data_IF_317083366681
#
_entry.id   IF_317083366681
#
_cell.length_a   1.000
_cell.length_b   1.000
_cell.length_c   1.000
_cell.angle_alpha   90.00
_cell.angle_beta   90.00
_cell.angle_gamma   90.00
#
_symmetry.space_group_name_H-M   'P 1'
#
loop_
_entity.id
_entity.type
_entity.pdbx_description
1 polymer ?
#
# COMPACT_ATOMS: atom_id res chain seq x y z
N UNK A 1 35.83 -21.75 -21.10
CA UNK A 1 35.00 -20.31 -21.74
C UNK A 1 33.50 -20.77 -22.02
N UNK A 2 32.85 -21.65 -21.01
CA UNK A 2 31.67 -22.57 -21.48
C UNK A 2 30.46 -22.00 -21.80
N UNK A 3 30.04 -22.32 -22.84
CA UNK A 3 28.98 -21.79 -23.66
C UNK A 3 27.58 -21.29 -22.97
N UNK A 4 27.11 -21.71 -21.67
CA UNK A 4 26.74 -21.58 -21.12
C UNK A 4 26.25 -20.27 -19.98
N UNK A 5 27.06 -19.40 -20.19
CA UNK A 5 27.20 -18.15 -20.04
C UNK A 5 26.18 -16.55 -20.54
N UNK A 6 25.98 -17.24 -22.17
CA UNK A 6 24.80 -16.25 -22.76
C UNK A 6 23.47 -16.56 -22.65
N UNK A 7 23.40 -17.59 -22.54
CA UNK A 7 21.61 -18.25 -21.89
C UNK A 7 21.22 -17.61 -20.14
N UNK A 8 22.01 -17.11 -20.09
CA UNK A 8 21.93 -16.92 -18.17
C UNK A 8 21.06 -14.98 -18.31
N UNK A 9 20.10 -15.49 -17.61
CA UNK A 9 19.27 -14.35 -17.61
C UNK A 9 19.13 -13.68 -15.87
N UNK A 10 19.63 -13.06 -15.22
CA UNK A 10 19.66 -12.02 -14.36
C UNK A 10 18.32 -12.50 -13.62
N UNK A 11 18.96 -13.14 -12.24
CA UNK A 11 17.94 -13.52 -11.08
C UNK A 11 17.05 -14.94 -11.70
N UNK A 12 16.85 -15.12 -13.37
CA UNK A 12 15.79 -16.03 -13.77
C UNK A 12 17.15 -17.49 -13.86
N UNK A 13 18.16 -17.27 -13.57
CA UNK A 13 19.06 -18.43 -14.09
C UNK A 13 19.49 -18.94 -15.78
N UNK A 14 19.12 -20.29 -15.63
CA UNK A 14 19.30 -20.64 -17.40
C UNK A 14 17.69 -20.34 -18.13
N UNK A 15 17.44 -20.45 -19.09
CA UNK A 15 16.89 -19.80 -19.72
C UNK A 15 15.63 -21.57 -20.42
N UNK A 16 14.69 -21.80 -19.74
CA UNK A 16 13.87 -22.36 -20.52
C UNK A 16 12.60 -22.79 -21.44
N UNK A 17 12.65 -23.71 -22.05
CA UNK A 17 11.60 -23.35 -23.29
C UNK A 17 10.15 -23.57 -23.38
N UNK A 18 9.68 -23.67 -22.37
CA UNK A 18 8.65 -24.53 -21.84
C UNK A 18 7.54 -24.08 -20.89
N UNK A 19 6.58 -23.83 -20.27
CA UNK A 19 5.96 -23.99 -19.39
C UNK A 19 5.72 -25.12 -18.73
N UNK A 20 5.57 -25.42 -17.43
CA UNK A 20 5.29 -26.59 -16.58
C UNK A 20 3.67 -26.99 -16.97
N UNK A 21 3.62 -27.95 -17.89
CA UNK A 21 2.30 -28.32 -18.33
C UNK A 21 1.47 -29.44 -16.81
N UNK A 22 2.30 -29.98 -16.02
CA UNK A 22 1.51 -30.51 -14.75
C UNK A 22 1.67 -29.76 -13.27
N UNK A 23 1.92 -28.29 -13.48
CA UNK A 23 2.21 -27.48 -12.14
C UNK A 23 1.31 -26.00 -12.94
N UNK A 24 0.94 -25.31 -11.79
CA UNK A 24 0.45 -24.34 -12.29
C UNK A 24 1.34 -23.30 -12.27
N UNK A 25 1.89 -22.49 -13.73
CA UNK A 25 3.27 -21.38 -13.81
C UNK A 25 3.16 -20.55 -12.35
N UNK A 26 4.14 -20.71 -12.02
CA UNK A 26 4.75 -19.53 -11.23
C UNK A 26 5.36 -17.88 -11.97
N UNK A 27 5.12 -17.06 -11.50
CA UNK A 27 5.65 -15.46 -11.96
C UNK A 27 6.97 -15.56 -12.65
N UNK A 28 8.02 -16.62 -11.92
CA UNK A 28 9.32 -16.93 -12.62
C UNK A 28 9.34 -17.78 -13.92
N UNK A 29 8.50 -18.86 -13.70
CA UNK A 29 8.28 -19.70 -14.78
C UNK A 29 7.92 -18.63 -16.12
N UNK A 30 6.76 -18.05 -15.82
CA UNK A 30 6.12 -17.45 -16.83
C UNK A 30 7.16 -16.26 -17.59
N UNK A 31 7.89 -15.74 -16.50
CA UNK A 31 8.77 -14.33 -16.94
C UNK A 31 10.19 -15.31 -17.86
N UNK A 32 10.66 -16.46 -17.34
CA UNK A 32 11.80 -17.07 -17.92
C UNK A 32 11.10 -17.49 -19.23
N UNK A 33 9.89 -18.33 -19.54
CA UNK A 33 9.71 -18.45 -21.02
C UNK A 33 9.77 -16.81 -21.54
N UNK A 34 9.18 -16.01 -21.30
CA UNK A 34 9.01 -14.55 -21.43
C UNK A 34 10.39 -14.07 -22.39
N UNK A 35 11.49 -14.83 -21.65
CA UNK A 35 12.96 -14.03 -21.59
C UNK A 35 13.78 -15.31 -23.22
N UNK A 36 13.01 -16.20 -22.52
CA UNK A 36 13.24 -17.67 -23.97
C UNK A 36 12.65 -16.47 -25.74
N UNK A 37 11.24 -16.36 -25.34
CA UNK A 37 10.98 -16.04 -26.75
C UNK A 37 11.42 -14.55 -26.86
N UNK A 38 11.48 -13.55 -25.68
CA UNK A 38 12.31 -12.55 -26.62
C UNK A 38 13.77 -12.28 -27.24
N UNK A 39 14.69 -13.34 -26.27
CA UNK A 39 16.03 -13.11 -26.63
C UNK A 39 16.61 -14.23 -27.52
N UNK A 40 16.15 -15.63 -27.60
CA UNK A 40 16.71 -16.18 -28.69
C UNK A 40 15.76 -16.30 -29.40
N UNK A 41 14.01 -16.07 -29.62
CA UNK A 41 12.62 -16.15 -30.82
C UNK A 41 12.97 -14.86 -31.63
N UNK A 42 13.76 -13.51 -30.85
CA UNK A 42 13.80 -12.00 -31.24
C UNK A 42 12.18 -11.84 -31.95
N UNK A 43 11.31 -12.31 -31.40
CA UNK A 43 9.73 -11.83 -31.62
C UNK A 43 9.82 -10.79 -30.61
N UNK A 44 8.80 -9.69 -30.92
CA UNK A 44 8.46 -8.30 -30.07
C UNK A 44 7.88 -8.70 -29.17
N UNK A 45 8.20 -8.00 -27.58
CA UNK A 45 7.79 -7.47 -26.47
C UNK A 45 6.07 -8.06 -26.49
N UNK A 46 5.21 -7.47 -27.48
CA UNK A 46 3.85 -7.91 -27.12
C UNK A 46 3.13 -8.28 -28.11
N UNK A 47 4.30 -9.57 -28.80
CA UNK A 47 3.53 -10.54 -29.44
C UNK A 47 4.01 -11.84 -28.29
N UNK A 48 5.06 -11.58 -28.09
CA UNK A 48 6.09 -12.71 -26.74
C UNK A 48 4.71 -12.80 -25.42
N UNK A 49 4.42 -11.42 -25.25
CA UNK A 49 3.18 -11.40 -24.26
C UNK A 49 1.96 -12.18 -24.19
N UNK A 50 1.65 -11.80 -25.60
CA UNK A 50 0.24 -12.52 -25.91
C UNK A 50 -0.09 -13.82 -25.91
N UNK A 51 1.01 -14.65 -26.84
CA UNK A 51 1.25 -15.68 -26.88
C UNK A 51 1.69 -16.49 -25.92
N UNK A 52 2.26 -16.28 -24.69
CA UNK A 52 2.27 -16.74 -23.10
C UNK A 52 1.28 -16.69 -22.37
N UNK A 53 0.32 -15.47 -22.62
CA UNK A 53 -0.71 -15.69 -21.76
C UNK A 53 -1.75 -16.27 -22.52
N UNK A 54 -1.70 -16.48 -23.77
CA UNK A 54 -2.20 -17.77 -24.42
C UNK A 54 -2.21 -19.38 -24.19
N UNK A 55 -0.79 -19.43 -24.01
CA UNK A 55 -0.93 -20.25 -23.23
C UNK A 55 -0.71 -20.56 -21.88
N UNK A 56 -0.94 -20.00 -20.93
CA UNK A 56 -1.50 -19.75 -19.27
C UNK A 56 -2.53 -20.14 -19.28
N UNK A 57 -3.70 -19.18 -20.30
CA UNK A 57 -4.58 -19.64 -20.02
C UNK A 57 -5.39 -20.85 -20.40
N UNK A 58 -4.29 -21.58 -21.10
CA UNK A 58 -5.07 -23.06 -21.58
C UNK A 58 -4.84 -23.65 -20.27
N UNK A 59 -3.89 -23.48 -19.60
CA UNK A 59 -3.46 -24.34 -18.73
C UNK A 59 -4.12 -23.68 -17.40
N UNK A 60 -4.93 -22.99 -17.03
CA UNK A 60 -6.02 -22.47 -16.48
C UNK A 60 -7.13 -22.73 -16.69
N UNK A 61 -7.94 -23.01 -18.06
CA UNK A 61 -8.53 -23.17 -18.46
C UNK A 61 -8.98 -24.84 -17.96
N UNK A 62 -8.00 -25.39 -17.96
CA UNK A 62 -8.25 -26.86 -17.63
C UNK A 62 -8.50 -27.10 -16.12
N UNK A 63 -8.44 -26.09 -15.50
CA UNK A 63 -8.95 -26.22 -14.09
C UNK A 63 -9.87 -25.67 -14.03
N UNK A 64 -11.06 -25.22 -14.89
CA UNK A 64 -12.60 -24.94 -14.46
C UNK A 64 -12.88 -23.91 -13.58
N UNK A 65 -11.85 -22.33 -13.38
CA UNK A 65 -11.75 -21.51 -13.22
C UNK A 65 -12.08 -20.51 -13.97
N UNK A 66 -12.74 -19.38 -13.61
CA UNK A 66 -13.24 -18.09 -14.29
C UNK A 66 -11.90 -17.38 -14.28
N UNK A 67 -11.88 -16.84 -16.16
CA UNK A 67 -9.99 -15.95 -16.10
C UNK A 67 -11.00 -14.58 -15.89
N UNK A 68 -9.48 -14.26 -15.69
CA UNK A 68 -9.28 -12.26 -16.31
C UNK A 68 -9.13 -12.64 -17.79
N UNK A 69 -10.23 -11.50 -17.96
CA UNK A 69 -9.87 -11.35 -19.49
C UNK A 69 -8.27 -10.68 -19.76
N UNK A 70 -8.24 -11.05 -21.35
CA UNK A 70 -6.55 -11.36 -21.45
C UNK A 70 -6.10 -10.05 -21.62
N UNK A 71 -6.40 -8.98 -21.82
CA UNK A 71 -6.03 -7.77 -21.72
C UNK A 71 -5.33 -7.48 -20.47
N UNK A 72 -6.17 -7.99 -19.15
CA UNK A 72 -5.55 -7.47 -17.90
C UNK A 72 -4.37 -8.59 -17.31
N UNK A 73 -4.52 -9.67 -18.27
CA UNK A 73 -3.36 -10.91 -17.98
C UNK A 73 -1.82 -9.93 -18.83
N UNK A 74 -2.40 -9.40 -19.82
CA UNK A 74 -1.07 -8.66 -20.48
C UNK A 74 -0.39 -7.80 -19.72
N UNK A 75 -1.37 -7.13 -19.20
CA UNK A 75 -1.00 -5.61 -17.86
C UNK A 75 -0.14 -6.52 -16.87
N UNK A 76 -0.46 -7.19 -16.62
CA UNK A 76 0.19 -8.09 -15.26
C UNK A 76 0.95 -8.07 -15.91
N UNK A 77 1.86 -8.85 -17.06
CA UNK A 77 2.95 -9.32 -17.60
C UNK A 77 3.93 -7.96 -17.69
N UNK A 78 3.11 -7.60 -18.66
CA UNK A 78 4.32 -6.04 -18.56
C UNK A 78 4.63 -5.57 -17.29
N UNK A 79 3.64 -5.54 -16.31
CA UNK A 79 4.37 -5.02 -15.01
C UNK A 79 5.45 -5.74 -14.14
N UNK A 80 5.33 -6.98 -14.82
CA UNK A 80 6.32 -7.67 -14.47
C UNK A 80 7.89 -7.98 -14.64
N UNK A 81 7.51 -7.88 -16.01
CA UNK A 81 8.74 -7.42 -17.36
C UNK A 81 9.53 -6.37 -16.86
N UNK A 82 8.48 -4.85 -16.36
CA UNK A 82 8.97 -3.75 -16.23
C UNK A 82 9.63 -3.86 -14.80
N UNK A 83 9.35 -3.99 -13.65
CA UNK A 83 9.75 -4.45 -12.57
C UNK A 83 11.35 -5.38 -12.41
N UNK A 84 11.73 -6.43 -13.55
CA UNK A 84 12.92 -7.00 -13.68
C UNK A 84 13.89 -6.12 -14.21
N UNK A 85 13.30 -5.37 -15.69
CA UNK A 85 14.13 -4.91 -16.17
C UNK A 85 14.76 -3.73 -15.40
N UNK A 86 13.99 -3.09 -13.91
CA UNK A 86 14.54 -2.18 -13.70
C UNK A 86 15.51 -2.44 -12.76
N UNK A 87 15.45 -4.00 -12.32
CA UNK A 87 16.00 -4.31 -11.45
C UNK A 87 17.40 -4.86 -12.06
N UNK A 88 17.50 -5.25 -13.64
CA UNK A 88 18.67 -5.70 -14.26
C UNK A 88 19.28 -4.01 -14.66
N UNK A 89 18.34 -2.80 -14.69
CA UNK A 89 19.04 -1.44 -14.75
C UNK A 89 20.21 -1.15 -13.78
N UNK A 90 19.70 -1.53 -12.45
CA UNK A 90 20.67 -1.46 -11.52
C UNK A 90 21.47 -2.56 -10.40
N UNK A 91 21.64 -3.49 -11.45
CA UNK A 91 22.64 -4.82 -11.31
C UNK A 91 23.48 -4.29 -10.34
N UNK A 92 24.56 -3.08 -10.70
CA UNK A 92 25.81 -3.20 -10.19
C UNK A 92 25.20 -1.97 -8.85
N UNK A 93 24.26 -1.66 -8.70
CA UNK A 93 24.25 -1.29 -7.10
C UNK A 93 23.98 -1.90 -6.03
N UNK A 94 25.40 -3.10 -5.85
CA UNK A 94 25.17 -4.31 -5.24
C UNK A 94 25.49 -3.60 -3.42
N UNK A 95 26.36 -2.48 -3.27
CA UNK A 95 26.20 -2.25 -2.01
C UNK A 95 25.10 -1.42 -1.36
N UNK A 96 23.85 -1.03 -2.00
CA UNK A 96 22.70 -0.98 -1.40
C UNK A 96 21.73 -1.61 -1.09
N UNK A 97 21.91 -1.43 0.91
CA UNK A 97 20.59 -2.04 1.28
C UNK A 97 19.42 -2.11 0.94
N UNK A 98 18.70 -1.05 0.12
CA UNK A 98 17.70 -0.76 -0.27
C UNK A 98 17.47 -1.21 -1.55
N UNK A 99 18.62 -1.54 -2.44
CA UNK A 99 18.06 -2.98 -3.63
C UNK A 99 18.83 -4.31 -2.96
N UNK A 100 19.01 -4.57 -2.03
CA UNK A 100 19.45 -5.70 -1.58
C UNK A 100 17.64 -6.49 -1.06
N UNK A 101 16.91 -5.36 -0.33
CA UNK A 101 15.51 -5.90 -0.20
C UNK A 101 14.70 -5.67 -1.17
N UNK A 102 14.59 -5.00 -2.26
CA UNK A 102 14.17 -4.89 -3.14
C UNK A 102 14.31 -6.75 -4.29
N UNK A 103 15.67 -6.82 -4.35
CA UNK A 103 16.05 -7.92 -5.29
C UNK A 103 15.02 -8.96 -4.12
N UNK A 104 15.29 -9.26 -2.54
CA UNK A 104 14.67 -10.23 -1.65
C UNK A 104 13.31 -10.79 -2.08
N UNK A 105 12.94 -8.92 -2.12
CA UNK A 105 11.14 -9.02 -2.24
C UNK A 105 10.52 -9.51 -3.99
N UNK A 106 11.97 -9.22 -4.83
CA UNK A 106 10.86 -9.54 -6.17
C UNK A 106 11.41 -10.73 -6.26
N UNK A 107 12.02 -11.75 -5.61
CA UNK A 107 12.73 -13.50 -5.72
C UNK A 107 11.69 -14.23 -4.84
N UNK A 108 10.61 -13.52 -3.51
CA UNK A 108 9.74 -14.04 -3.19
C UNK A 108 8.60 -13.82 -3.66
N UNK A 109 8.39 -13.08 -4.92
CA UNK A 109 7.18 -12.57 -5.90
C UNK A 109 7.46 -13.94 -6.92
N UNK A 110 8.67 -14.30 -7.11
CA UNK A 110 9.10 -14.82 -8.49
C UNK A 110 8.24 -16.43 -8.36
N UNK A 111 8.38 -16.86 -7.42
CA UNK A 111 7.92 -17.72 -6.65
C UNK A 111 6.62 -17.93 -6.07
N UNK A 112 6.33 -16.98 -6.18
CA UNK A 112 4.65 -16.99 -6.34
C UNK A 112 3.56 -17.25 -7.49
N UNK A 113 2.51 -17.63 -7.52
CA UNK A 113 1.37 -18.29 -8.94
C UNK A 113 1.64 -16.76 -9.59
N UNK A 114 1.54 -17.56 -11.25
CA UNK A 114 0.53 -16.42 -12.37
C UNK A 114 -0.62 -16.44 -12.10
N UNK A 115 -1.41 -15.55 -10.90
CA UNK A 115 -2.72 -15.87 -10.67
C UNK A 115 -3.54 -14.94 -11.83
N UNK A 116 -4.50 -15.56 -12.87
CA UNK A 116 -4.99 -15.21 -13.59
C UNK A 116 -6.65 -15.83 -13.87
N UNK A 117 -7.15 -15.64 -12.10
CA UNK A 117 -8.40 -16.37 -11.77
C UNK A 117 -9.28 -14.93 -11.90
N UNK A 118 -10.19 -14.43 -12.78
CA UNK A 118 -11.24 -13.85 -12.28
C UNK A 118 -12.02 -13.22 -10.62
N UNK A 119 -11.09 -12.60 -9.89
CA UNK A 119 -12.34 -12.05 -8.58
C UNK A 119 -13.13 -12.01 -8.65
N UNK A 120 -14.32 -13.00 -8.41
CA UNK A 120 -15.70 -13.17 -7.69
C UNK A 120 -15.74 -13.23 -6.88
N UNK A 121 -16.88 -12.14 -5.95
CA UNK A 121 -17.10 -11.88 -4.27
C UNK A 121 -17.56 -13.79 -4.09
N UNK A 122 -17.35 -14.59 -3.65
CA UNK A 122 -17.61 -15.63 -3.63
C UNK A 122 -18.78 -15.60 -2.11
N UNK A 123 -19.77 -15.13 -2.44
CA UNK A 123 -20.82 -15.77 -1.78
C UNK A 123 -21.42 -17.32 -2.36
N UNK A 124 -21.57 -18.46 -1.10
CA UNK A 124 -21.49 -19.81 -1.63
C UNK A 124 -21.17 -20.44 -2.56
N UNK A 125 -20.72 -21.53 -2.32
CA UNK A 125 -20.60 -22.67 -2.90
C UNK A 125 -19.62 -24.01 -2.15
N UNK A 126 -20.53 -25.07 -1.58
CA UNK A 126 -19.49 -25.98 -1.32
C UNK A 126 -19.42 -27.04 -2.54
N UNK A 127 -18.36 -27.46 -3.14
CA UNK A 127 -17.78 -28.19 -4.35
C UNK A 127 -16.72 -29.02 -3.90
N UNK A 128 -16.80 -30.36 -4.41
CA UNK A 128 -15.84 -31.03 -3.95
C UNK A 128 -14.47 -30.75 -4.96
N UNK A 129 -14.56 -30.12 -6.28
CA UNK A 129 -13.57 -30.07 -7.01
C UNK A 129 -12.50 -29.01 -6.30
N UNK A 130 -12.99 -28.18 -5.11
CA UNK A 130 -11.85 -26.88 -5.07
C UNK A 130 -10.60 -27.84 -4.19
N UNK A 131 -11.19 -28.75 -3.72
CA UNK A 131 -9.92 -29.75 -2.54
C UNK A 131 -9.19 -29.71 -3.78
N UNK A 132 -9.10 -30.53 -4.93
CA UNK A 132 -8.09 -31.10 -5.91
C UNK A 132 -7.36 -29.29 -5.73
N UNK A 133 -8.18 -28.20 -6.36
CA UNK A 133 -7.61 -27.04 -6.49
C UNK A 133 -6.46 -26.42 -5.02
N UNK A 134 -6.41 -26.93 -4.17
CA UNK A 134 -6.06 -26.75 -2.74
C UNK A 134 -4.88 -27.23 -2.57
N UNK A 135 -5.23 -29.13 -2.77
CA UNK A 135 -3.66 -30.03 -2.96
C UNK A 135 -2.95 -29.80 -3.89
N UNK A 136 -3.14 -29.27 -5.05
CA UNK A 136 -2.22 -28.37 -6.32
C UNK A 136 -1.21 -27.12 -5.57
N UNK A 137 -1.96 -26.69 -4.78
CA UNK A 137 -1.37 -25.50 -4.09
C UNK A 137 -0.45 -25.64 -2.88
N UNK A 138 -0.49 -26.88 -2.18
CA UNK A 138 0.04 -27.13 -0.64
C UNK A 138 1.40 -27.52 -1.18
N UNK A 139 2.62 -26.68 -0.86
CA UNK A 139 3.94 -27.22 -1.16
C UNK A 139 4.95 -28.56 -0.49
N UNK A 140 4.08 -29.60 -1.15
CA UNK A 140 4.47 -31.20 -0.55
C UNK A 140 3.55 -32.07 -1.72
N UNK A 141 4.32 -33.17 -1.50
CA UNK A 141 3.67 -34.26 -2.94
C UNK A 141 3.31 -35.05 -2.04
N UNK A 142 2.11 -35.64 -2.29
CA UNK A 142 1.61 -36.45 -2.10
C UNK A 142 1.54 -37.71 -3.08
N UNK A 143 2.18 -38.92 -2.76
CA UNK A 143 1.92 -40.33 -3.75
C UNK A 143 0.93 -40.77 -3.96
N UNK A 144 0.07 -40.65 -4.77
CA UNK A 144 -1.18 -41.84 -4.87
C UNK A 144 -0.39 -43.34 -4.55
N UNK A 145 -1.31 -43.50 -3.21
CA UNK A 145 -1.78 -45.13 -3.23
C UNK A 145 -3.17 -45.76 -4.01
N UNK A 146 -2.29 -46.76 -4.58
CA UNK A 146 -2.86 -47.56 -5.69
C UNK A 146 -4.21 -48.12 -4.78
N UNK A 147 -5.52 -48.23 -5.18
CA UNK A 147 -6.72 -48.64 -5.40
C UNK A 147 -6.66 -50.25 -5.01
N UNK A 148 -7.08 -50.35 -3.40
CA UNK A 148 -7.26 -51.63 -3.14
C UNK A 148 -7.07 -51.85 -1.44
N UNK A 149 -8.06 -51.83 -0.56
CA UNK A 149 -7.89 -51.97 0.82
C UNK A 149 -9.44 -51.65 1.42
N UNK A 150 -10.15 -52.19 1.58
CA UNK A 150 -11.65 -51.77 2.74
C UNK A 150 -11.50 -51.32 3.44
N UNK A 151 -12.27 -51.01 4.07
CA UNK A 151 -12.93 -49.56 5.53
C UNK A 151 -11.41 -50.47 6.83
N UNK A 152 -11.38 -49.45 7.04
CA UNK A 152 -10.63 -50.04 8.55
C UNK A 152 -10.44 -48.12 9.12
N UNK A 153 -11.54 -48.14 10.13
CA UNK A 153 -11.21 -46.69 10.98
C UNK A 153 -10.28 -46.86 12.17
N UNK A 154 -9.25 -45.84 12.03
CA UNK A 154 -8.42 -45.53 13.13
C UNK A 154 -8.34 -44.12 13.61
N UNK A 155 -7.74 -43.80 14.80
CA UNK A 155 -8.29 -43.35 15.44
C UNK A 155 -7.66 -41.51 15.69
N UNK A 156 -8.01 -40.78 16.02
CA UNK A 156 -7.36 -39.07 16.48
C UNK A 156 -6.66 -39.27 17.69
N UNK A 157 -5.09 -39.90 17.94
CA UNK A 157 -4.44 -39.88 19.44
C UNK A 157 -3.90 -38.33 19.30
N UNK A 158 -4.09 -37.13 20.26
CA UNK A 158 -3.86 -36.16 20.21
C UNK A 158 -2.03 -36.30 20.12
N UNK A 159 -1.98 -34.62 19.56
CA UNK A 159 -0.21 -34.20 19.72
C UNK A 159 -0.34 -32.88 20.95
N UNK A 160 0.06 -33.19 22.04
CA UNK A 160 0.58 -32.01 22.78
C UNK A 160 1.44 -31.05 22.06
N UNK A 161 1.04 -29.86 22.00
CA UNK A 161 1.86 -28.65 22.38
C UNK A 161 2.37 -27.95 22.82
N UNK A 162 3.53 -28.74 23.77
CA UNK A 162 4.36 -28.06 24.72
C UNK A 162 5.10 -26.68 23.21
N UNK A 163 4.96 -25.47 23.40
CA UNK A 163 5.93 -24.62 22.96
C UNK A 163 5.44 -23.51 23.69
N UNK A 164 6.67 -22.74 24.73
CA UNK A 164 6.94 -21.90 25.70
C UNK A 164 6.49 -20.39 25.11
N UNK A 165 5.24 -20.11 26.04
CA UNK A 165 4.60 -18.56 25.58
C UNK A 165 5.18 -17.72 26.77
N UNK A 166 6.53 -17.39 26.45
CA UNK A 166 7.26 -16.45 27.27
C UNK A 166 8.71 -15.77 25.72
N UNK A 167 8.37 -16.03 24.87
CA UNK A 167 9.52 -15.48 23.71
C UNK A 167 8.48 -14.45 22.71
N UNK A 168 7.29 -14.65 22.53
CA UNK A 168 6.57 -13.37 21.57
C UNK A 168 6.18 -12.15 22.72
N UNK A 169 6.47 -12.16 23.62
CA UNK A 169 6.37 -10.97 24.68
C UNK A 169 7.25 -10.01 24.76
N UNK A 170 8.14 -10.29 24.27
CA UNK A 170 9.29 -9.02 24.13
C UNK A 170 9.78 -8.81 22.19
N UNK A 171 9.15 -9.07 21.18
CA UNK A 171 9.79 -8.33 20.27
C UNK A 171 8.76 -7.50 19.37
N UNK A 172 7.40 -7.30 20.61
CA UNK A 172 6.42 -6.32 20.16
C UNK A 172 6.56 -4.83 20.79
N UNK A 173 7.62 -4.90 21.48
CA UNK A 173 7.40 -3.72 21.89
C UNK A 173 8.44 -1.99 21.67
N UNK A 174 9.23 -2.78 19.99
CA UNK A 174 9.79 -1.81 20.08
C UNK A 174 9.75 -1.13 18.87
N UNK A 175 8.38 -1.33 18.72
CA UNK A 175 7.67 0.31 17.79
C UNK A 175 6.75 0.93 17.91
N UNK A 176 7.18 1.53 18.71
CA UNK A 176 6.66 2.98 18.95
C UNK A 176 7.20 4.09 18.49
N UNK A 177 7.31 4.62 17.13
CA UNK A 177 8.20 5.92 17.37
C UNK A 177 7.04 7.06 16.80
N UNK A 178 6.94 7.97 18.28
CA UNK A 178 6.38 9.32 18.38
C UNK A 178 6.85 10.35 17.18
N UNK A 179 6.21 10.84 17.16
CA UNK A 179 6.85 12.00 15.90
C UNK A 179 6.04 13.58 16.58
N UNK A 180 7.00 13.46 17.21
CA UNK A 180 6.98 14.89 17.21
C UNK A 180 8.35 15.51 17.87
N UNK A 181 8.89 16.93 17.62
CA UNK A 181 9.98 17.26 17.59
C UNK A 181 11.26 17.00 16.93
N UNK A 182 11.60 17.44 15.94
CA UNK A 182 12.79 17.74 15.50
C UNK A 182 12.63 19.26 14.26
N UNK A 183 12.42 20.63 14.80
CA UNK A 183 12.76 21.63 13.82
C UNK A 183 14.07 21.93 14.25
N UNK A 184 15.07 21.64 13.09
CA UNK A 184 15.70 22.71 12.62
C UNK A 184 17.10 22.43 12.14
N UNK A 185 17.09 22.74 10.77
CA UNK A 185 18.50 23.04 9.62
C UNK A 185 19.36 21.57 9.33
N UNK A 186 18.80 21.85 8.41
CA UNK A 186 20.34 20.83 7.41
C UNK A 186 20.59 21.51 6.59
N UNK A 187 21.79 22.58 6.57
CA UNK A 187 22.91 22.82 5.31
C UNK A 187 23.97 21.83 5.05
N UNK A 188 23.55 21.46 3.75
CA UNK A 188 24.30 20.56 3.21
C UNK A 188 25.82 20.76 2.71
N UNK A 189 26.29 20.72 3.33
CA UNK A 189 27.91 20.72 3.15
C UNK A 189 28.63 19.25 2.99
N UNK A 190 28.86 18.25 1.31
CA UNK A 190 28.96 17.39 1.20
C UNK A 190 30.91 17.50 0.83
N UNK A 191 31.26 17.21 1.94
CA UNK A 191 33.30 17.06 1.99
C UNK A 191 33.68 15.63 0.79
N UNK A 192 33.27 15.65 -0.19
CA UNK A 192 34.48 14.98 -1.02
C UNK A 192 36.17 15.52 -1.38
N UNK A 193 36.85 14.72 -0.66
CA UNK A 193 38.28 15.47 -0.98
C UNK A 193 38.26 14.77 -2.09
N UNK A 194 38.23 15.79 -3.59
CA UNK A 194 39.34 15.26 -4.15
C UNK A 194 40.46 16.88 -4.82
N UNK A 195 41.69 16.72 -4.67
CA UNK A 195 42.15 17.66 -5.03
C UNK A 195 42.23 18.53 -6.63
N UNK A 196 41.70 19.13 -6.60
CA UNK A 196 41.54 20.18 -8.19
C UNK A 196 42.33 21.62 -7.66
N UNK A 197 43.70 21.93 -8.54
CA UNK A 197 44.00 22.76 -8.85
C UNK A 197 43.18 24.05 -8.96
N UNK A 198 43.05 25.02 -7.96
CA UNK A 198 41.99 26.42 -7.99
C UNK A 198 42.33 27.65 -8.80
N UNK A 199 42.09 28.10 -10.14
CA UNK A 199 42.14 28.63 -10.67
C UNK A 199 41.83 30.14 -10.43
N UNK A 200 41.56 31.16 -9.63
CA UNK A 200 41.68 32.35 -9.29
C UNK A 200 40.83 33.02 -10.16
N UNK A 201 39.30 32.62 -10.96
CA UNK A 201 38.43 33.10 -11.37
C UNK A 201 37.38 33.47 -10.12
N UNK A 202 37.00 34.37 -9.76
CA UNK A 202 35.45 34.92 -9.06
C UNK A 202 34.70 35.37 -9.55
N UNK A 203 33.84 34.36 -10.55
CA UNK A 203 32.48 35.02 -10.86
C UNK A 203 31.83 34.53 -9.46
N UNK A 204 31.35 36.25 -8.96
CA UNK A 204 30.43 36.12 -7.76
C UNK A 204 29.16 35.61 -8.46
N UNK A 205 28.57 34.65 -7.96
CA UNK A 205 27.36 34.39 -8.27
C UNK A 205 26.10 34.77 -7.52
N UNK A 206 25.49 35.39 -8.17
CA UNK A 206 24.10 36.39 -6.78
C UNK A 206 23.46 35.24 -5.81
N UNK A 207 24.16 35.63 -4.81
CA UNK A 207 23.40 34.33 -3.84
C UNK A 207 21.76 35.13 -3.60
N UNK A 208 21.03 34.15 -4.65
CA UNK A 208 18.88 34.39 -4.36
C UNK A 208 18.97 34.51 -3.00
N UNK A 209 18.55 36.17 -2.24
CA UNK A 209 17.85 35.86 -1.37
C UNK A 209 16.73 35.42 -1.44
N UNK A 210 16.12 34.33 -0.43
CA UNK A 210 14.92 33.73 -1.52
C UNK A 210 14.05 34.57 0.09
N UNK A 211 13.26 35.19 -0.96
CA UNK A 211 12.47 36.03 0.09
C UNK A 211 11.41 35.24 0.57
N UNK A 212 11.15 35.59 1.84
CA UNK A 212 10.61 34.99 2.77
C UNK A 212 8.37 34.70 2.27
N UNK A 213 7.97 34.12 1.41
CA UNK A 213 6.45 34.34 1.05
C UNK A 213 5.62 34.74 2.47
N UNK A 214 4.62 35.32 2.02
CA UNK A 214 3.82 35.29 2.86
C UNK A 214 2.92 34.36 3.36
N UNK A 215 2.30 34.27 4.27
CA UNK A 215 1.15 33.32 4.37
C UNK A 215 0.21 33.65 4.51
N UNK A 216 -1.25 33.26 3.69
CA UNK A 216 -2.29 33.92 4.11
C UNK A 216 -3.46 33.21 4.51
N UNK A 217 -3.30 31.75 4.75
CA UNK A 217 -3.83 31.19 5.21
C UNK A 217 -4.09 31.09 6.50
N UNK A 218 -5.37 31.88 6.62
CA UNK A 218 -6.05 31.89 8.72
C UNK A 218 -7.30 31.03 8.55
N UNK A 219 -7.36 31.02 9.82
CA UNK A 219 -8.49 29.98 10.16
C UNK A 219 -9.64 30.08 9.45
N UNK A 220 -10.23 31.83 9.55
CA UNK A 220 -11.28 32.07 9.06
C UNK A 220 -11.66 31.52 7.30
N UNK A 221 -10.02 31.87 6.97
CA UNK A 221 -9.85 31.70 5.30
C UNK A 221 -10.27 30.15 5.03
N UNK A 222 -9.40 29.47 5.93
CA UNK A 222 -9.67 28.11 5.66
C UNK A 222 -10.60 27.52 5.99
N UNK A 223 -11.90 27.69 7.05
CA UNK A 223 -13.39 27.50 7.09
C UNK A 223 -14.35 27.87 6.55
N UNK A 224 -13.65 29.34 6.13
CA UNK A 224 -14.83 29.50 4.50
C UNK A 224 -14.59 28.77 3.58
N UNK A 225 -13.23 28.75 2.85
CA UNK A 225 -13.11 27.26 1.88
C UNK A 225 -13.40 25.88 2.28
N UNK A 226 -13.71 25.33 3.47
CA UNK A 226 -13.89 24.12 3.64
C UNK A 226 -15.65 24.06 3.36
N UNK A 227 -16.14 24.97 3.86
CA UNK A 227 -17.78 25.15 4.29
C UNK A 227 -18.08 25.10 2.47
N UNK A 228 -17.01 26.05 1.91
CA UNK A 228 -17.63 26.04 0.37
C UNK A 228 -17.25 24.66 -0.40
N UNK A 229 -17.02 23.74 0.14
CA UNK A 229 -15.85 22.50 -0.51
C UNK A 229 -15.18 22.52 -1.55
N UNK A 230 -14.19 23.88 -1.03
CA UNK A 230 -13.33 24.37 -2.46
C UNK A 230 -12.20 23.56 -2.35
N UNK A 231 -11.83 23.01 -3.35
CA UNK A 231 -10.49 21.93 -3.77
C UNK A 231 -9.62 23.10 -3.54
N UNK A 232 -8.32 22.56 -2.86
CA UNK A 232 -7.16 23.35 -2.48
C UNK A 232 -6.78 23.60 -3.62
N UNK A 233 -6.36 23.31 -5.28
CA UNK A 233 -6.22 24.07 -6.43
C UNK A 233 -7.54 25.22 -6.83
N UNK A 234 -8.30 24.93 -6.91
CA UNK A 234 -9.45 26.00 -7.18
C UNK A 234 -9.40 27.32 -5.62
N UNK A 235 -8.91 27.19 -4.74
CA UNK A 235 -8.75 27.97 -3.36
C UNK A 235 -7.33 28.55 -3.66
N UNK A 236 -6.52 27.69 -4.43
CA UNK A 236 -4.60 28.77 -4.80
C UNK A 236 -5.83 29.40 -5.74
N UNK A 237 -6.49 29.54 -6.91
CA UNK A 237 -7.09 30.14 -7.65
C UNK A 237 -7.45 31.78 -7.83
N UNK A 238 -9.20 31.34 -7.07
CA UNK A 238 -9.26 32.28 -6.12
C UNK A 238 -8.54 33.27 -4.77
N UNK A 239 -7.81 32.91 -4.81
CA UNK A 239 -6.75 33.38 -3.65
C UNK A 239 -5.89 34.56 -4.16
N UNK A 240 -5.51 33.71 -5.31
CA UNK A 240 -4.47 34.51 -6.25
C UNK A 240 -4.98 36.15 -6.70
N UNK A 241 -6.54 35.41 -7.76
CA UNK A 241 -7.61 36.96 -8.22
C UNK A 241 -7.91 37.86 -7.21
N UNK A 242 -7.71 37.02 -6.06
CA UNK A 242 -8.46 38.11 -4.50
C UNK A 242 -7.06 38.96 -4.82
N UNK A 243 -6.19 38.33 -4.65
CA UNK A 243 -4.87 39.28 -4.11
C UNK A 243 -4.54 40.06 -5.20
N UNK A 244 -4.59 39.63 -6.42
CA UNK A 244 -4.52 40.67 -7.88
C UNK A 244 -5.57 41.64 -7.62
N UNK A 245 -6.57 41.80 -7.07
CA UNK A 245 -7.70 42.56 -7.70
C UNK A 245 -7.13 43.57 -5.99
N UNK A 246 -6.94 43.06 -4.84
CA UNK A 246 -6.67 43.75 -4.02
C UNK A 246 -5.34 44.78 -4.31
N UNK A 247 -4.72 44.09 -5.47
CA UNK A 247 -3.18 45.06 -5.75
C UNK A 247 -2.47 44.18 -4.93
N UNK A 248 -2.16 43.23 -4.71
CA UNK A 248 -1.19 42.60 -4.24
C UNK A 248 -0.65 41.65 -4.93
N UNK A 249 0.65 41.71 -5.23
CA UNK A 249 1.68 40.70 -5.63
C UNK A 249 1.88 39.09 -5.86
N UNK A 250 1.21 38.46 -6.87
CA UNK A 250 1.03 36.80 -6.25
C UNK A 250 2.38 36.22 -6.10
N UNK A 251 3.62 36.83 -6.59
CA UNK A 251 4.78 36.10 -6.43
C UNK A 251 5.08 36.35 -4.86
N UNK A 252 4.85 37.00 -3.84
CA UNK A 252 4.83 37.39 -3.13
C UNK A 252 4.59 36.47 -1.96
N UNK A 253 3.27 36.18 -2.12
CA UNK A 253 2.53 35.12 -1.38
C UNK A 253 2.80 33.70 -2.12
N UNK A 254 2.55 32.75 -0.40
CA UNK A 254 2.73 31.47 -0.66
C UNK A 254 1.30 31.15 -0.95
N UNK A 255 1.14 31.09 -2.28
CA UNK A 255 -0.90 30.37 -2.98
C UNK A 255 0.27 28.96 -3.70
N UNK A 256 1.25 27.93 -3.15
CA UNK A 256 1.16 26.65 -3.64
C UNK A 256 -0.16 26.31 -2.82
N UNK A 257 -0.34 25.07 -4.59
CA UNK A 257 -1.83 23.96 -3.78
C UNK A 257 -1.04 23.50 -2.91
N UNK A 258 0.10 23.06 -2.77
CA UNK A 258 0.54 21.78 -1.65
C UNK A 258 0.59 22.43 0.04
N UNK A 259 1.01 23.99 -0.49
CA UNK A 259 1.26 25.08 0.99
C UNK A 259 -0.48 24.90 1.62
N UNK A 260 -1.02 25.03 0.75
CA UNK A 260 -2.50 25.99 0.65
C UNK A 260 -2.86 24.37 1.28
N UNK A 261 -2.99 23.66 1.04
CA UNK A 261 -3.18 22.00 1.89
C UNK A 261 -2.49 21.47 2.90
N UNK A 262 -1.48 21.90 3.05
CA UNK A 262 -0.94 21.23 4.17
C UNK A 262 -1.71 22.65 5.30
N UNK A 263 -1.35 24.03 4.66
CA UNK A 263 -2.00 24.85 6.13
C UNK A 263 -3.54 24.35 6.29
N UNK A 264 -4.33 24.18 5.23
CA UNK A 264 -5.66 23.99 5.49
C UNK A 264 -5.81 22.84 6.66
N UNK A 265 -4.50 21.61 6.40
CA UNK A 265 -4.74 20.44 7.39
C UNK A 265 -4.48 21.19 8.59
N UNK A 266 -3.15 21.89 8.71
CA UNK A 266 -2.55 22.38 10.34
C UNK A 266 -3.91 22.81 11.10
N UNK A 267 -4.72 24.19 10.07
CA UNK A 267 -5.86 24.83 10.87
C UNK A 267 -6.99 23.50 11.17
N UNK A 268 -7.30 22.57 10.14
CA UNK A 268 -8.34 21.48 10.42
C UNK A 268 -7.87 20.46 12.19
N UNK A 269 -6.45 20.05 12.14
CA UNK A 269 -5.78 19.53 13.34
C UNK A 269 -6.47 20.77 14.38
N UNK A 270 -5.88 22.07 14.38
CA UNK A 270 -6.43 23.10 15.62
C UNK A 270 -7.41 23.05 15.92
N UNK A 271 -8.61 23.42 14.84
CA UNK A 271 -10.30 23.02 15.33
C UNK A 271 -10.57 22.37 16.07
N UNK A 272 -10.28 21.13 15.81
CA UNK A 272 -10.00 19.38 16.36
C UNK A 272 -9.89 19.75 17.97
N UNK A 273 -8.56 20.01 18.04
CA UNK A 273 -8.20 20.00 19.19
C UNK A 273 -8.95 21.22 20.33
N UNK A 274 -9.10 22.31 19.35
CA UNK A 274 -9.80 23.35 20.18
C UNK A 274 -11.38 22.65 20.25
N UNK A 275 -12.07 22.36 19.68
CA UNK A 275 -13.25 21.44 20.04
C UNK A 275 -12.92 20.17 21.15
N UNK A 276 -12.19 19.92 21.38
CA UNK A 276 -11.78 18.99 22.60
C UNK A 276 -11.71 19.92 23.34
N UNK A 277 -10.96 20.86 23.63
CA UNK A 277 -10.99 21.51 25.01
C UNK A 277 -11.89 22.14 25.43
N UNK A 278 -12.48 22.78 24.33
CA UNK A 278 -14.06 22.89 24.75
C UNK A 278 -15.01 22.45 25.07
N UNK A 279 -14.40 21.17 25.47
CA UNK A 279 -15.45 20.21 26.40
C UNK A 279 -15.87 20.69 27.51
N UNK A 280 -17.08 21.53 27.53
CA UNK A 280 -17.08 21.72 29.04
C UNK A 280 -17.53 20.51 30.13
N UNK A 281 -17.87 20.29 31.10
CA UNK A 281 -18.51 19.42 32.36
C UNK A 281 -19.45 19.69 32.07
N UNK A 282 -20.38 19.37 31.40
CA UNK A 282 -22.03 19.17 31.10
C UNK A 282 -21.99 18.02 31.88
N UNK A 283 -23.45 18.35 32.98
CA UNK A 283 -24.01 17.31 33.57
C UNK A 283 -24.87 17.00 32.40
N UNK A 284 -25.34 15.21 33.33
CA UNK A 284 -26.37 14.32 32.25
C UNK A 284 -26.05 14.69 30.60
N UNK A 285 -25.13 14.07 30.44
CA UNK A 285 -24.75 13.60 28.76
C UNK A 285 -25.52 12.53 28.82
N UNK A 286 -26.26 12.06 27.35
CA UNK A 286 -26.45 10.86 26.77
C UNK A 286 -25.76 10.42 25.85
N UNK A 287 -25.19 9.05 25.84
CA UNK A 287 -24.67 8.38 24.15
C UNK A 287 -25.36 8.20 23.38
N UNK A 288 -24.66 8.37 22.04
CA UNK A 288 -25.63 7.56 20.59
C UNK A 288 -24.66 7.26 19.97
N UNK A 289 -24.69 6.05 19.51
CA UNK A 289 -24.31 5.30 18.60
C UNK A 289 -24.93 4.41 17.77
N UNK A 290 -24.50 4.48 16.59
CA UNK A 290 -24.97 3.52 15.47
C UNK A 290 -24.28 3.15 14.35
N UNK A 291 -24.24 1.55 13.69
CA UNK A 291 -23.53 1.50 13.08
C UNK A 291 -24.01 1.36 11.50
N UNK A 292 -22.95 1.73 10.58
CA UNK A 292 -22.82 2.20 9.28
C UNK A 292 -22.09 1.86 8.41
N UNK A 293 -22.32 0.66 7.43
CA UNK A 293 -21.59 0.07 6.40
C UNK A 293 -21.07 1.59 5.08
N UNK A 294 -19.93 1.94 5.07
CA UNK A 294 -19.80 2.97 4.47
C UNK A 294 -18.11 2.89 3.90
N UNK A 295 -18.05 3.70 2.85
CA UNK A 295 -16.87 3.18 1.79
C UNK A 295 -15.57 3.95 2.39
N UNK A 296 -14.44 2.74 2.28
CA UNK A 296 -13.15 3.67 2.94
C UNK A 296 -12.46 4.68 2.00
N UNK A 297 -11.45 5.57 2.74
CA UNK A 297 -10.96 7.01 1.94
C UNK A 297 -10.10 6.08 0.83
N UNK A 298 -10.75 6.19 -0.50
CA UNK A 298 -9.69 5.84 -1.41
C UNK A 298 -9.82 4.75 -1.58
N UNK A 299 -10.89 3.68 -1.40
CA UNK A 299 -11.36 2.49 -1.71
C UNK A 299 -12.91 2.52 -1.74
N UNK A 300 -13.05 1.23 -2.63
CA UNK A 300 -13.89 0.35 -2.84
C UNK A 300 -14.56 -0.72 -2.14
N UNK A 301 -13.75 -0.59 -1.01
CA UNK A 301 -14.16 -1.70 0.06
C UNK A 301 -14.97 -0.81 0.79
N UNK A 302 -16.22 -1.48 1.73
CA UNK A 302 -17.37 -1.30 2.76
C UNK A 302 -16.90 -1.36 3.73
N UNK A 303 -16.52 -0.56 4.97
CA UNK A 303 -16.19 -0.58 6.59
C UNK A 303 -16.86 -0.23 7.13
N UNK A 304 -17.84 -1.15 8.21
CA UNK A 304 -17.80 -0.47 9.38
C UNK A 304 -17.67 0.57 9.69
N UNK A 305 -18.39 1.87 10.53
CA UNK A 305 -18.01 2.70 10.75
C UNK A 305 -19.09 2.89 12.11
N UNK A 306 -18.26 3.36 12.80
CA UNK A 306 -19.73 3.79 14.10
C UNK A 306 -19.54 5.08 14.74
N UNK A 307 -19.97 5.97 13.73
CA UNK A 307 -20.35 7.53 14.70
C UNK A 307 -20.70 7.19 16.04
N UNK A 308 -20.24 8.06 17.01
CA UNK A 308 -20.07 8.21 18.20
C UNK A 308 -20.43 9.50 18.39
N UNK A 309 -22.00 10.13 19.53
CA UNK A 309 -22.38 11.55 19.50
C UNK A 309 -22.71 11.20 20.67
N UNK A 310 -22.61 12.59 21.27
CA UNK A 310 -22.65 12.98 22.58
C UNK A 310 -23.84 13.76 22.33
N UNK A 311 -24.91 13.91 23.50
CA UNK A 311 -25.99 15.02 23.23
C UNK A 311 -26.06 15.34 25.08
N UNK A 312 -26.47 16.46 25.27
CA UNK A 312 -26.98 17.13 26.64
C UNK A 312 -27.89 17.81 26.39
N UNK A 313 -28.27 18.99 27.39
CA UNK A 313 -28.68 20.02 27.35
C UNK A 313 -28.16 21.34 26.70
N UNK A 314 -28.65 21.71 25.28
CA UNK A 314 -28.09 22.51 24.61
C UNK A 314 -26.75 22.40 23.90
N UNK A 315 -26.36 21.41 23.95
CA UNK A 315 -25.31 20.18 23.58
C UNK A 315 -25.20 19.21 22.35
N UNK A 316 -24.28 18.75 21.65
CA UNK A 316 -24.73 18.17 20.61
C UNK A 316 -23.05 18.23 20.47
N UNK A 317 -22.34 16.64 20.07
CA UNK A 317 -21.02 16.85 19.37
C UNK A 317 -20.53 15.33 19.21
N UNK A 318 -20.59 15.89 17.73
CA UNK A 318 -19.96 14.42 17.40
C UNK A 318 -18.32 14.03 17.92
N UNK A 319 -18.30 12.75 18.57
CA UNK A 319 -16.77 12.34 18.96
C UNK A 319 -15.94 12.05 17.99
N UNK A 320 -16.48 10.73 17.55
CA UNK A 320 -15.09 9.86 16.09
C UNK A 320 -15.97 9.24 15.63
N UNK A 321 -15.93 8.89 14.89
CA UNK A 321 -16.43 7.93 13.72
C UNK A 321 -15.07 6.63 13.20
N UNK A 322 -15.25 5.78 14.08
CA UNK A 322 -14.03 4.60 13.96
C UNK A 322 -14.69 3.76 13.07
N UNK A 323 -12.99 3.47 12.64
CA UNK A 323 -13.43 2.13 11.49
C UNK A 323 -12.97 0.68 12.26
N UNK A 324 -13.98 0.18 12.21
CA UNK A 324 -14.23 -1.15 13.00
C UNK A 324 -13.89 -2.61 11.96
N UNK A 325 -12.98 -3.17 12.81
CA UNK A 325 -12.95 -4.73 11.94
C UNK A 325 -13.90 -5.24 11.57
N UNK A 326 -15.10 -5.49 12.41
CA UNK A 326 -16.09 -5.72 12.56
C UNK A 326 -17.18 -5.56 13.27
N UNK A 327 -18.64 -5.07 12.95
CA UNK A 327 -19.77 -4.62 13.49
C UNK A 327 -20.19 -5.56 14.38
N UNK A 328 -19.34 -6.25 15.05
CA UNK A 328 -20.15 -7.09 16.21
C UNK A 328 -20.00 -6.41 17.53
N UNK A 329 -20.89 -6.60 18.68
CA UNK A 329 -21.58 -5.89 19.90
C UNK A 329 -20.15 -5.47 20.54
N UNK A 330 -19.08 -6.28 20.45
CA UNK A 330 -18.20 -6.06 21.36
C UNK A 330 -17.02 -5.09 20.49
N UNK A 331 -16.75 -5.14 19.10
CA UNK A 331 -15.64 -4.73 19.08
C UNK A 331 -16.62 -2.90 19.01
N UNK A 332 -18.17 -2.89 19.15
CA UNK A 332 -18.25 -1.60 19.14
C UNK A 332 -18.03 -0.89 20.44
N UNK A 333 -18.81 -1.46 21.55
CA UNK A 333 -18.35 -1.28 23.31
C UNK A 333 -16.71 -1.24 23.09
N UNK A 334 -16.21 -2.01 23.09
CA UNK A 334 -14.32 -1.51 23.22
C UNK A 334 -14.49 -0.16 22.40
N UNK A 335 -14.64 0.03 20.94
CA UNK A 335 -14.56 1.37 20.66
C UNK A 335 -15.32 2.43 21.11
N UNK A 336 -16.19 2.49 21.64
CA UNK A 336 -17.13 3.36 22.45
C UNK A 336 -16.65 3.62 23.56
N UNK A 337 -15.75 2.87 24.62
CA UNK A 337 -15.17 3.07 25.98
C UNK A 337 -13.75 4.01 25.05
N UNK A 338 -13.18 3.26 24.33
CA UNK A 338 -11.72 3.97 23.87
C UNK A 338 -11.85 5.14 23.64
N UNK A 339 -12.85 6.01 22.78
CA UNK A 339 -13.28 7.20 22.68
C UNK A 339 -13.24 8.08 23.95
N UNK A 340 -14.38 7.89 24.37
CA UNK A 340 -14.96 8.39 25.47
C UNK A 340 -13.82 8.69 27.04
N UNK A 341 -12.40 7.53 26.68
CA UNK A 341 -11.76 7.67 27.37
C UNK A 341 -10.82 8.74 27.17
N UNK A 342 -10.56 9.03 25.46
CA UNK A 342 -9.76 9.83 24.69
C UNK A 342 -10.43 11.21 24.28
N UNK A 343 -11.77 11.24 24.93
CA UNK A 343 -12.05 12.31 25.26
C UNK A 343 -12.11 13.13 26.64
N UNK A 344 -11.54 12.51 27.57
CA UNK A 344 -11.66 12.50 28.91
C UNK A 344 -12.88 12.74 29.96
N UNK A 345 -14.02 12.03 28.86
CA UNK A 345 -15.51 11.94 29.56
C UNK A 345 -15.63 10.74 30.95
N UNK A 346 -15.04 9.56 30.82
CA UNK A 346 -15.29 8.46 31.33
C UNK A 346 -13.58 8.35 32.14
N UNK A 347 -13.26 8.20 33.34
CA UNK A 347 -12.00 7.82 33.75
C UNK A 347 -11.74 6.39 34.35
#
# INVERSE_FOLDING_TARGET
MSENSLNSVYLLGAVHNNLPSRKLPKNGDVLNYFMFKHKILKKTVTECAAEIIDEVQEIWSDMNTPLIKHQHALKKMEMLFTEWRNLDKSRLKKHSEFHLLKIKKFTDKLNELFDVRLKKDISHDSCPEKLFSLVRRSKGRLTPIPDDVEDESFPLEPIENDIDENVLSQALSDTSISFEELSRSSSSSCSRASKRTISNFEDELPQSSHENKIDIMTPELSSALDRSNVSSRNAAYIVIAVAKSLGHDPNKINVSHRSIHRDRNKMRKMMATDIKNNNSAIQNLVLHWDGKLLSDCGGTQKVDRLPIVLSGLNYEQLLAVPKLNSGTGFNQAHSIVAELKRWDIVN
#
